data_IF_194697228731
#
_entry.id   IF_194697228731
#
_cell.length_a   1.000
_cell.length_b   1.000
_cell.length_c   1.000
_cell.angle_alpha   90.00
_cell.angle_beta   90.00
_cell.angle_gamma   90.00
#
_symmetry.space_group_name_H-M   'P 1'
#
loop_
_entity.id
_entity.type
_entity.pdbx_description
1 polymer ?
#
# COMPACT_ATOMS: atom_id res chain seq x y z
N UNK A 1 21.09 -1.37 64.68
CA UNK A 1 20.71 -1.48 63.42
C UNK A 1 20.92 -2.81 62.73
N UNK A 2 20.13 -4.37 62.41
CA UNK A 2 20.17 -5.36 61.82
C UNK A 2 18.94 -5.65 61.15
N UNK A 3 19.19 -4.97 59.79
CA UNK A 3 18.54 -4.88 58.91
C UNK A 3 17.67 -5.33 58.35
N UNK A 4 16.71 -5.27 57.51
CA UNK A 4 15.51 -5.31 57.00
C UNK A 4 16.11 -6.23 55.30
N UNK A 5 17.10 -6.79 55.36
CA UNK A 5 17.79 -7.23 54.11
C UNK A 5 16.97 -8.53 53.61
N UNK A 6 16.98 -9.82 54.47
CA UNK A 6 15.57 -10.33 53.92
C UNK A 6 14.50 -9.85 52.67
N UNK A 7 13.86 -8.76 53.40
CA UNK A 7 12.72 -7.96 52.94
C UNK A 7 13.36 -7.40 51.74
N UNK A 8 14.75 -6.81 51.03
CA UNK A 8 15.50 -6.63 50.23
C UNK A 8 15.71 -7.67 48.85
N UNK A 9 16.23 -8.98 49.40
CA UNK A 9 16.36 -9.97 49.03
C UNK A 9 14.79 -10.44 48.59
N UNK A 10 14.08 -10.61 49.40
CA UNK A 10 12.74 -11.12 48.93
C UNK A 10 12.11 -10.58 47.49
N UNK A 11 12.34 -8.48 47.36
CA UNK A 11 11.88 -7.90 46.37
C UNK A 11 12.80 -8.23 45.31
N UNK A 12 14.60 -8.53 45.24
CA UNK A 12 15.04 -8.42 44.51
C UNK A 12 14.46 -9.83 43.35
N UNK A 13 14.33 -10.90 44.58
CA UNK A 13 13.81 -12.53 43.40
C UNK A 13 12.50 -11.91 42.82
N UNK A 14 11.77 -11.23 43.22
CA UNK A 14 10.80 -10.47 42.22
C UNK A 14 10.57 -9.64 41.25
N UNK A 15 11.67 -9.11 41.22
CA UNK A 15 11.81 -8.14 40.22
C UNK A 15 12.84 -9.19 39.38
N UNK A 16 13.36 -10.03 39.28
CA UNK A 16 14.15 -10.57 38.53
C UNK A 16 13.10 -11.79 37.72
N UNK A 17 12.44 -12.50 38.96
CA UNK A 17 11.19 -13.16 37.75
C UNK A 17 9.89 -12.61 36.92
N UNK A 18 9.58 -11.16 37.55
CA UNK A 18 8.88 -10.30 36.65
C UNK A 18 10.11 -10.11 34.90
N UNK A 19 11.51 -9.65 35.42
CA UNK A 19 12.21 -9.45 34.19
C UNK A 19 12.17 -10.80 33.16
N UNK A 20 12.64 -11.90 33.94
CA UNK A 20 12.18 -13.13 33.05
C UNK A 20 11.08 -13.44 32.25
N UNK A 21 9.89 -13.20 32.89
CA UNK A 21 8.84 -13.36 32.36
C UNK A 21 8.60 -12.47 30.93
N UNK A 22 8.85 -11.13 31.39
CA UNK A 22 8.61 -9.83 30.39
C UNK A 22 9.49 -10.16 29.15
N UNK A 23 10.75 -11.00 29.49
CA UNK A 23 11.49 -11.77 28.65
C UNK A 23 10.90 -12.77 27.52
N UNK A 24 10.45 -13.72 27.94
CA UNK A 24 9.24 -14.90 27.75
C UNK A 24 8.10 -14.57 26.65
N UNK A 25 7.25 -13.11 27.33
CA UNK A 25 6.59 -12.72 27.05
C UNK A 25 7.15 -12.15 25.47
N UNK A 26 7.65 -10.79 25.67
CA UNK A 26 8.36 -10.53 24.46
C UNK A 26 8.89 -11.53 23.28
N UNK A 27 9.61 -12.57 23.37
CA UNK A 27 10.26 -13.69 22.77
C UNK A 27 8.60 -14.52 21.98
N UNK A 28 7.58 -15.00 23.03
CA UNK A 28 6.38 -15.24 22.53
C UNK A 28 5.55 -14.88 21.52
N UNK A 29 5.50 -13.26 21.47
CA UNK A 29 5.27 -11.92 20.86
C UNK A 29 6.01 -11.94 19.51
N UNK A 30 7.21 -12.23 19.38
CA UNK A 30 8.33 -12.16 18.27
C UNK A 30 8.20 -13.56 17.75
N UNK A 31 7.84 -14.44 18.25
CA UNK A 31 7.81 -15.96 17.80
C UNK A 31 6.36 -15.89 17.06
N UNK A 32 5.43 -15.51 17.37
CA UNK A 32 4.12 -15.24 17.40
C UNK A 32 4.16 -14.11 15.74
N UNK A 33 4.61 -13.06 16.35
CA UNK A 33 4.90 -12.04 14.89
C UNK A 33 5.60 -12.64 13.57
N UNK A 34 7.09 -13.64 13.78
CA UNK A 34 7.45 -14.41 12.59
C UNK A 34 6.58 -15.52 12.10
N UNK A 35 5.84 -16.29 13.28
CA UNK A 35 4.66 -17.37 12.48
C UNK A 35 3.95 -16.44 11.82
N UNK A 36 3.35 -15.45 11.71
CA UNK A 36 2.55 -14.92 11.07
C UNK A 36 3.70 -14.02 10.13
N UNK A 37 4.51 -13.73 10.10
CA UNK A 37 4.98 -12.75 8.82
C UNK A 37 5.53 -14.16 7.99
N UNK A 38 5.91 -15.04 8.30
CA UNK A 38 6.65 -16.37 7.74
C UNK A 38 4.93 -17.49 7.08
N UNK A 39 3.59 -16.78 7.37
CA UNK A 39 2.74 -17.15 6.52
C UNK A 39 1.97 -16.31 5.77
N UNK A 40 2.85 -15.01 5.84
CA UNK A 40 2.67 -13.64 4.85
C UNK A 40 3.58 -13.88 3.45
N UNK A 41 5.04 -14.06 3.80
CA UNK A 41 5.95 -14.43 3.66
C UNK A 41 6.38 -15.91 2.20
N UNK A 42 5.45 -16.34 2.26
CA UNK A 42 5.27 -17.55 1.19
C UNK A 42 4.73 -17.38 -0.41
N UNK A 43 4.23 -16.07 -0.60
CA UNK A 43 4.05 -15.71 -1.95
C UNK A 43 5.12 -14.56 -2.56
N UNK A 44 6.02 -15.30 -3.36
CA UNK A 44 7.23 -14.36 -3.98
C UNK A 44 6.22 -13.59 -5.01
N UNK A 45 5.08 -13.98 -5.52
CA UNK A 45 4.24 -13.57 -6.93
C UNK A 45 3.23 -12.21 -6.80
N UNK A 46 3.30 -11.32 -6.03
CA UNK A 46 3.00 -10.15 -5.75
C UNK A 46 3.92 -8.96 -6.05
N UNK A 47 4.05 -8.31 -7.25
CA UNK A 47 5.29 -7.41 -8.17
C UNK A 47 4.52 -5.83 -7.75
N UNK A 48 3.43 -5.82 -6.74
CA UNK A 48 3.43 -4.45 -6.44
C UNK A 48 1.86 -3.72 -6.48
N UNK A 49 1.56 -2.92 -5.95
CA UNK A 49 0.25 -2.09 -6.26
C UNK A 49 0.59 -1.06 -6.96
N UNK A 50 -0.24 -0.28 -7.47
CA UNK A 50 -0.67 0.78 -8.12
C UNK A 50 -1.91 1.34 -8.01
N UNK A 51 -2.04 2.95 -7.48
CA UNK A 51 -3.37 4.04 -7.79
C UNK A 51 -2.75 4.52 -8.95
N UNK A 52 -3.88 4.53 -9.74
CA UNK A 52 -4.12 5.27 -10.53
C UNK A 52 -5.92 6.64 -10.14
N UNK A 53 -4.91 7.42 -10.22
CA UNK A 53 -5.63 8.83 -9.85
C UNK A 53 -6.49 9.68 -11.01
N UNK A 54 -7.46 9.89 -11.19
CA UNK A 54 -8.30 10.54 -12.28
C UNK A 54 -8.64 12.21 -11.45
N UNK A 55 -8.40 13.35 -11.79
CA UNK A 55 -8.95 14.73 -11.45
C UNK A 55 -10.33 14.95 -12.39
N UNK A 56 -10.55 15.90 -12.11
CA UNK A 56 -12.16 16.52 -12.54
C UNK A 56 -12.04 17.09 -14.01
N UNK A 57 -10.99 17.08 -14.79
CA UNK A 57 -10.53 16.84 -16.08
C UNK A 57 -10.05 15.56 -16.65
N UNK A 58 -10.03 14.64 -15.81
CA UNK A 58 -9.50 13.56 -16.43
C UNK A 58 -8.12 12.99 -16.83
N UNK A 59 -7.70 14.01 -16.35
CA UNK A 59 -6.22 14.45 -16.41
C UNK A 59 -5.67 12.60 -15.19
N UNK A 60 -4.29 11.88 -15.83
CA UNK A 60 -4.25 11.18 -14.91
C UNK A 60 -2.69 11.02 -14.04
N UNK A 61 -2.70 10.64 -12.98
CA UNK A 61 -1.42 10.22 -12.07
C UNK A 61 -1.59 9.13 -11.83
N UNK A 62 -0.46 8.36 -11.84
CA UNK A 62 -0.16 7.02 -11.45
C UNK A 62 1.02 6.77 -10.71
N UNK A 63 0.37 5.92 -9.51
CA UNK A 63 1.57 6.23 -8.11
C UNK A 63 1.81 4.64 -7.73
N UNK A 64 3.29 3.63 -7.87
CA UNK A 64 3.42 2.76 -7.50
C UNK A 64 3.54 3.10 -5.93
N UNK A 65 3.02 1.64 -5.85
CA UNK A 65 3.58 1.35 -4.22
C UNK A 65 4.15 -0.31 -4.28
N UNK A 66 5.12 -0.04 -3.39
CA UNK A 66 6.16 -1.43 -2.66
C UNK A 66 6.07 -1.86 -1.63
N UNK A 67 6.08 -2.69 -0.74
CA UNK A 67 6.15 -2.78 0.58
C UNK A 67 7.78 -2.60 0.92
N UNK A 68 7.59 -2.02 2.52
CA UNK A 68 8.90 -1.60 3.55
C UNK A 68 9.32 -2.68 3.70
N UNK A 69 10.07 -2.04 4.67
CA UNK A 69 11.03 -3.54 5.51
C UNK A 69 9.65 -4.11 7.19
N UNK A 70 8.61 -3.59 6.65
CA UNK A 70 7.59 -3.95 7.69
C UNK A 70 6.73 -4.53 7.00
N UNK A 71 6.34 -4.69 5.86
CA UNK A 71 5.63 -5.44 4.69
C UNK A 71 4.27 -4.49 4.61
N UNK A 72 4.31 -3.06 4.92
CA UNK A 72 3.23 -1.93 4.71
C UNK A 72 3.68 -1.86 3.87
N UNK A 73 2.68 -1.58 2.48
CA UNK A 73 2.70 -0.37 1.58
C UNK A 73 2.91 0.69 1.26
N UNK A 74 4.04 1.38 0.48
CA UNK A 74 4.35 2.94 0.34
C UNK A 74 4.61 3.35 -0.89
N UNK A 75 4.29 4.16 -1.19
CA UNK A 75 4.31 4.66 -2.75
C UNK A 75 5.69 5.03 -3.33
N UNK A 76 6.56 4.74 -4.15
CA UNK A 76 7.44 5.42 -5.11
C UNK A 76 7.55 6.81 -5.09
N UNK A 77 8.71 7.35 -4.73
CA UNK A 77 8.91 8.69 -5.45
C UNK A 77 9.05 9.17 -6.65
N UNK A 78 8.34 8.51 -7.76
CA UNK A 78 8.45 8.35 -9.21
C UNK A 78 6.81 8.47 -9.99
N UNK A 79 6.09 9.68 -9.41
CA UNK A 79 4.58 9.32 -10.08
C UNK A 79 4.36 9.40 -11.75
N UNK A 80 3.66 8.76 -12.51
CA UNK A 80 3.82 9.49 -13.83
C UNK A 80 2.51 10.05 -14.22
N UNK A 81 2.31 11.10 -14.96
CA UNK A 81 1.77 11.93 -15.31
C UNK A 81 1.19 11.89 -16.73
N UNK A 82 0.09 11.47 -16.92
CA UNK A 82 -0.80 11.28 -18.32
C UNK A 82 -2.22 12.80 -18.41
N UNK A 83 -1.67 13.49 -19.54
CA UNK A 83 -2.87 14.51 -19.51
C UNK A 83 -3.64 14.23 -20.82
N UNK A 84 -5.04 14.68 -20.36
CA UNK A 84 -6.40 14.91 -21.89
C UNK A 84 -5.41 15.31 -22.67
N UNK A 85 -5.91 15.12 -23.80
CA UNK A 85 -6.30 14.10 -24.62
C UNK A 85 -5.27 12.49 -24.58
N UNK A 86 -6.44 11.59 -23.91
CA UNK A 86 -5.44 10.14 -24.66
C UNK A 86 -5.98 8.93 -24.29
N UNK A 87 -5.61 7.36 -25.12
CA UNK A 87 -6.17 6.73 -25.63
C UNK A 87 -6.24 5.84 -24.95
N UNK A 88 -6.55 4.63 -24.71
CA UNK A 88 -6.96 3.62 -23.47
C UNK A 88 -5.75 2.90 -23.76
N UNK A 89 -5.05 2.75 -24.95
CA UNK A 89 -3.23 2.23 -24.97
C UNK A 89 -2.66 2.96 -24.13
N UNK A 90 -2.47 4.10 -24.31
CA UNK A 90 -1.58 4.96 -23.64
C UNK A 90 -2.04 5.07 -21.96
N UNK A 91 -3.05 4.88 -21.49
CA UNK A 91 -3.31 4.59 -20.14
C UNK A 91 -2.80 3.31 -19.32
N UNK A 92 -3.04 2.36 -20.02
CA UNK A 92 -2.77 0.98 -20.02
C UNK A 92 -1.30 0.88 -20.41
N UNK A 93 -0.51 1.82 -21.29
CA UNK A 93 1.19 1.44 -21.09
C UNK A 93 1.37 2.13 -20.02
N UNK A 94 1.00 3.07 -19.30
CA UNK A 94 1.50 4.40 -18.41
C UNK A 94 1.56 3.15 -17.08
N UNK A 95 0.20 2.27 -16.85
CA UNK A 95 -0.09 1.57 -15.31
C UNK A 95 0.85 0.41 -15.44
N UNK A 96 1.42 0.09 -17.12
CA UNK A 96 2.19 -1.06 -16.89
C UNK A 96 3.76 -0.76 -16.72
N UNK A 97 3.93 0.35 -17.22
CA UNK A 97 5.05 0.87 -16.51
C UNK A 97 4.90 1.31 -15.36
N UNK A 98 4.23 1.47 -14.46
CA UNK A 98 4.27 1.88 -13.10
C UNK A 98 4.08 0.39 -12.57
N UNK A 99 3.73 -0.47 -12.86
CA UNK A 99 3.59 -1.65 -12.21
C UNK A 99 5.20 -2.56 -12.69
N UNK A 100 5.37 -2.28 -13.68
CA UNK A 100 7.11 -2.66 -13.99
C UNK A 100 8.22 -1.81 -12.42
N UNK A 101 8.03 -0.62 -12.15
CA UNK A 101 8.64 -0.01 -11.51
C UNK A 101 8.22 -0.38 -9.89
N UNK A 102 7.83 -1.20 -9.59
CA UNK A 102 7.08 -1.99 -8.54
C UNK A 102 8.09 -3.04 -8.22
N UNK A 103 8.86 -3.70 -8.95
CA UNK A 103 9.66 -4.45 -9.41
C UNK A 103 11.21 -3.78 -8.94
N UNK A 104 11.37 -4.00 -7.23
CA UNK A 104 12.63 -3.27 -7.26
C UNK A 104 12.94 -1.67 -6.82
N UNK A 105 11.71 -1.33 -6.69
CA UNK A 105 11.32 0.04 -6.22
C UNK A 105 11.50 -0.10 -4.65
N UNK A 106 11.86 1.33 -4.53
CA UNK A 106 12.12 1.91 -3.02
C UNK A 106 11.01 2.62 -2.22
N UNK A 107 10.50 2.38 -1.37
CA UNK A 107 9.92 3.40 -0.58
C UNK A 107 10.12 4.45 -0.71
N UNK A 108 9.28 5.68 -0.59
CA UNK A 108 9.23 7.18 -0.67
C UNK A 108 8.32 7.68 0.69
N UNK A 109 8.84 8.56 1.37
CA UNK A 109 8.39 9.37 2.20
C UNK A 109 7.24 9.88 1.71
N UNK A 110 6.33 10.00 2.12
CA UNK A 110 4.74 10.89 1.62
C UNK A 110 4.82 12.30 1.53
N UNK A 111 6.14 12.90 2.26
CA UNK A 111 6.62 13.88 2.25
C UNK A 111 7.14 14.39 1.23
N UNK A 112 7.98 13.74 0.49
CA UNK A 112 8.85 13.63 -0.91
C UNK A 112 7.94 13.61 -1.64
N UNK A 113 6.88 12.36 -1.66
CA UNK A 113 5.91 12.06 -2.64
C UNK A 113 5.68 12.99 -2.99
N UNK A 114 4.84 13.96 -2.09
CA UNK A 114 3.68 15.14 -1.81
C UNK A 114 4.22 16.34 -2.96
N UNK A 115 5.88 16.57 -2.52
CA UNK A 115 6.25 17.79 -3.28
C UNK A 115 6.85 17.79 -4.57
N UNK A 116 6.82 15.48 -4.95
CA UNK A 116 7.27 15.27 -6.19
C UNK A 116 5.54 15.90 -6.89
N UNK A 117 4.92 15.52 -6.26
CA UNK A 117 3.06 15.83 -6.96
C UNK A 117 2.78 17.40 -6.88
N UNK A 118 3.39 18.18 -6.18
CA UNK A 118 3.59 19.34 -5.90
C UNK A 118 2.51 20.09 -4.96
N UNK A 119 1.74 19.05 -4.02
CA UNK A 119 0.63 19.28 -3.15
C UNK A 119 1.49 19.39 -1.38
N UNK A 120 0.84 19.88 -0.59
CA UNK A 120 1.40 19.95 0.80
C UNK A 120 1.01 18.72 1.08
N UNK A 121 0.02 17.76 1.49
CA UNK A 121 -0.22 16.86 1.26
C UNK A 121 -1.72 16.11 1.16
N UNK A 122 -1.90 14.87 1.30
CA UNK A 122 -2.78 13.87 0.60
C UNK A 122 -4.12 14.26 0.85
N UNK A 123 -4.92 15.22 1.61
CA UNK A 123 -6.32 15.78 1.87
C UNK A 123 -6.00 16.51 0.17
N UNK A 124 -5.31 17.78 -0.11
CA UNK A 124 -5.08 18.56 -1.21
C UNK A 124 -5.04 17.99 -2.52
N UNK A 125 -3.88 17.01 -2.21
CA UNK A 125 -3.96 15.73 -3.10
C UNK A 125 -5.07 15.50 -4.03
N UNK A 126 -5.71 14.50 -3.39
CA UNK A 126 -6.93 13.77 -3.39
C UNK A 126 -8.26 14.55 -3.55
N UNK A 127 -7.95 16.27 -3.88
CA UNK A 127 -9.48 16.90 -3.54
C UNK A 127 -9.86 16.48 -4.96
N UNK A 128 -11.08 16.34 -5.56
CA UNK A 128 -11.75 16.49 -6.40
C UNK A 128 -11.83 15.42 -7.66
N UNK A 129 -10.34 13.93 -7.07
CA UNK A 129 -10.07 13.21 -7.54
C UNK A 129 -10.65 11.77 -7.29
N UNK A 130 -10.73 11.20 -8.25
CA UNK A 130 -11.17 9.34 -8.24
C UNK A 130 -9.98 8.77 -8.48
N UNK A 131 -10.04 7.42 -7.85
CA UNK A 131 -8.90 6.11 -7.81
C UNK A 131 -9.59 4.86 -8.14
N UNK A 132 -8.62 4.76 -9.04
CA UNK A 132 -8.28 2.60 -8.66
C UNK A 132 -7.57 2.15 -8.11
N UNK A 133 -7.17 1.23 -7.40
CA UNK A 133 -6.19 -0.05 -6.72
C UNK A 133 -6.13 -1.04 -7.88
N UNK A 134 -4.68 -1.23 -8.27
CA UNK A 134 -4.41 -2.12 -9.23
C UNK A 134 -3.52 -2.73 -8.87
N UNK A 135 -3.55 -4.05 -8.40
CA UNK A 135 -2.89 -5.05 -8.28
C UNK A 135 -2.45 -6.06 -9.44
N UNK A 136 -1.28 -6.32 -9.02
CA UNK A 136 -0.72 -8.00 -10.08
C UNK A 136 -0.27 -8.69 -9.65
N UNK A 137 -0.14 -9.95 -9.81
CA UNK A 137 0.16 -11.33 -9.44
C UNK A 137 0.16 -12.24 -10.39
N UNK A 138 1.39 -12.81 -10.81
CA UNK A 138 1.65 -14.00 -11.85
C UNK A 138 0.49 -14.97 -11.58
N UNK A 139 0.28 -15.42 -10.59
CA UNK A 139 -1.33 -16.07 -10.59
C UNK A 139 -2.65 -15.81 -10.67
N UNK A 140 -2.63 -14.54 -10.71
CA UNK A 140 -4.77 -13.94 -10.94
C UNK A 140 -4.11 -12.97 -11.21
N UNK A 141 -3.33 -12.80 -12.27
CA UNK A 141 -3.35 -11.61 -13.07
C UNK A 141 -3.22 -10.31 -12.36
N UNK A 142 -4.27 -9.05 -13.24
CA UNK A 142 -3.90 -7.76 -12.71
C UNK A 142 -5.95 -7.52 -12.14
N UNK A 143 -5.76 -7.62 -10.74
CA UNK A 143 -6.97 -7.21 -9.89
C UNK A 143 -7.02 -5.59 -9.73
N UNK A 144 -8.28 -4.70 -10.54
CA UNK A 144 -8.75 -3.45 -10.36
C UNK A 144 -9.78 -3.64 -9.42
N UNK A 145 -9.50 -2.45 -8.65
CA UNK A 145 -10.47 -2.54 -7.72
C UNK A 145 -11.19 -0.92 -7.11
N UNK A 146 -12.36 -0.49 -7.44
CA UNK A 146 -12.40 1.23 -7.24
C UNK A 146 -12.45 1.31 -5.66
N UNK A 147 -11.90 2.61 -5.52
CA UNK A 147 -12.03 3.15 -3.95
C UNK A 147 -12.44 4.42 -3.74
N UNK A 148 -12.76 4.41 -2.92
CA UNK A 148 -13.71 5.78 -2.19
C UNK A 148 -12.52 6.57 -1.29
N UNK A 149 -12.46 7.41 -1.60
CA UNK A 149 -12.06 8.86 -0.52
C UNK A 149 -12.45 9.03 0.68
N UNK A 150 -11.52 9.07 1.71
CA UNK A 150 -11.99 9.19 3.07
C UNK A 150 -12.06 10.85 3.60
N UNK A 151 -12.10 11.22 4.22
CA UNK A 151 -12.37 12.50 4.49
C UNK A 151 -11.21 13.17 4.98
N UNK A 152 -9.57 12.62 5.19
CA UNK A 152 -8.64 12.62 5.34
C UNK A 152 -7.71 12.99 4.35
N UNK A 153 -8.58 12.93 3.03
CA UNK A 153 -8.15 12.45 1.60
C UNK A 153 -7.04 10.73 1.18
N UNK A 154 -7.50 10.17 2.09
CA UNK A 154 -6.45 8.91 2.19
C UNK A 154 -7.52 8.34 1.08
N UNK A 155 -7.23 6.81 0.25
CA UNK A 155 -8.32 5.99 -0.44
C UNK A 155 -8.27 4.69 0.05
N UNK A 156 -9.94 4.01 0.59
CA UNK A 156 -9.77 2.62 0.59
C UNK A 156 -10.28 2.22 -0.27
N UNK A 157 -10.35 0.82 -0.19
CA UNK A 157 -11.16 -0.40 -1.30
C UNK A 157 -12.75 -0.25 -0.88
N UNK A 158 -13.56 0.59 -1.82
CA UNK A 158 -14.75 0.29 -2.26
C UNK A 158 -15.54 -0.90 -2.65
N UNK A 159 -16.13 -1.64 -1.27
CA UNK A 159 -16.51 -3.20 -1.70
C UNK A 159 -18.27 -2.49 -2.55
N UNK A 160 -18.62 -1.75 -2.10
CA UNK A 160 -19.89 -1.62 -3.02
C UNK A 160 -19.32 -1.67 -4.49
N UNK A 161 -18.38 -1.41 -4.95
CA UNK A 161 -18.04 -1.23 -6.48
C UNK A 161 -17.45 -2.53 -6.60
N UNK A 162 -18.10 -3.35 -7.33
CA UNK A 162 -17.36 -5.15 -7.45
C UNK A 162 -16.14 -4.80 -8.39
N UNK A 163 -14.70 -5.52 -8.00
CA UNK A 163 -13.45 -4.84 -8.63
C UNK A 163 -13.61 -5.69 -10.18
N UNK A 164 -12.50 -5.91 -10.61
CA UNK A 164 -12.40 -6.28 -12.03
C UNK A 164 -11.09 -6.95 -12.07
N UNK A 165 -11.38 -8.43 -12.37
CA UNK A 165 -9.68 -9.56 -12.66
C UNK A 165 -10.05 -9.64 -14.31
N UNK A 166 -8.43 -9.15 -14.66
CA UNK A 166 -8.28 -9.35 -16.07
C UNK A 166 -6.71 -10.22 -15.95
N UNK A 167 -6.79 -10.80 -17.37
CA UNK A 167 -5.47 -11.88 -17.48
C UNK A 167 -4.13 -11.11 -17.31
N UNK A 168 -3.35 -11.78 -16.87
CA UNK A 168 -1.86 -10.36 -16.92
C UNK A 168 -1.25 -10.59 -18.15
N UNK A 169 -1.28 -11.30 -19.40
CA UNK A 169 -0.92 -11.65 -20.52
C UNK A 169 -2.39 -10.64 -21.34
N UNK A 170 -2.81 -9.72 -20.90
CA UNK A 170 -3.71 -8.81 -21.64
C UNK A 170 -3.24 -7.57 -22.31
N UNK A 171 -3.61 -7.00 -23.45
CA UNK A 171 -2.84 -5.84 -24.10
C UNK A 171 -3.13 -4.94 -23.39
N UNK A 172 -1.71 -3.55 -23.09
CA UNK A 172 -2.23 -2.16 -22.97
C UNK A 172 -3.68 -1.73 -23.21
N UNK A 173 -4.41 -1.73 -24.29
CA UNK A 173 -5.47 -1.55 -24.64
C UNK A 173 -6.94 -1.70 -23.93
N UNK A 174 -6.59 -2.95 -23.68
CA UNK A 174 -7.71 -3.90 -22.89
C UNK A 174 -7.68 -3.40 -21.34
N UNK A 175 -6.06 -3.24 -20.73
CA UNK A 175 -5.97 -2.74 -19.20
C UNK A 175 -6.19 -1.30 -19.09
N UNK A 176 -6.20 -0.34 -19.93
CA UNK A 176 -6.83 0.82 -20.26
C UNK A 176 -8.19 1.49 -20.79
N UNK A 177 -8.68 0.31 -21.42
CA UNK A 177 -10.39 0.00 -21.29
C UNK A 177 -10.93 -0.63 -19.57
N UNK A 178 -10.48 -1.19 -19.66
CA UNK A 178 -10.91 -2.04 -17.85
C UNK A 178 -10.72 -0.86 -16.97
N UNK A 179 -10.13 0.21 -16.80
CA UNK A 179 -9.54 1.28 -16.33
C UNK A 179 -10.70 1.92 -16.34
N UNK A 180 -10.36 2.51 -17.71
CA UNK A 180 -11.79 4.16 -17.83
C UNK A 180 -12.84 3.25 -17.73
N UNK A 181 -13.40 1.91 -18.03
CA UNK A 181 -14.85 1.48 -17.47
C UNK A 181 -15.00 1.49 -15.83
N UNK A 182 -13.96 1.44 -15.24
CA UNK A 182 -13.89 1.02 -13.51
C UNK A 182 -14.28 2.49 -12.88
N UNK A 183 -13.59 3.50 -13.75
CA UNK A 183 -13.54 4.86 -13.09
C UNK A 183 -14.92 5.51 -12.90
N UNK A 184 -15.54 5.41 -14.18
CA UNK A 184 -16.85 5.77 -14.19
C UNK A 184 -18.40 5.28 -13.03
N UNK A 185 -17.37 4.06 -12.35
CA UNK A 185 -18.32 3.64 -11.20
C UNK A 185 -17.48 4.42 -9.75
N UNK A 186 -16.55 5.09 -9.97
CA UNK A 186 -16.06 5.82 -8.92
C UNK A 186 -16.42 7.11 -8.38
N UNK A 187 -16.67 7.72 -7.45
CA UNK A 187 -17.35 9.19 -7.45
C UNK A 187 -15.87 9.72 -6.36
N UNK A 188 -16.11 11.05 -6.88
CA UNK A 188 -14.70 11.77 -5.97
C UNK A 188 -15.63 12.36 -4.85
#
# INVERSE_FOLDING_TARGET
MRGNYSIYLFYLGILVVVFIFIGLLLRLKKKSYEKNNANFSSNPENFGNVSVFFDRHNNVTVISYVKDMCGMGRATGSPMFLNMPYNSCILGQSVRAAMRKCEGGVPCSDTKLMANLGFKGWREFSDGKRSISVKYCKSTGIVLNATRRSEDGTYQMNYAVPGRVIPGICTDGELGEAIKKLIEKCTA
#
